data_IF_206416967487
#
_entry.id   IF_206416967487
#
_cell.length_a   1.000
_cell.length_b   1.000
_cell.length_c   1.000
_cell.angle_alpha   90.00
_cell.angle_beta   90.00
_cell.angle_gamma   90.00
#
_symmetry.space_group_name_H-M   'P 1'
#
loop_
_entity.id
_entity.type
_entity.pdbx_description
1 polymer ?
#
# COMPACT_ATOMS: atom_id res chain seq x y z
N UNK A 1 -32.63 0.28 -14.52
CA UNK A 1 -31.69 1.34 -13.57
C UNK A 1 -30.32 0.66 -13.65
N UNK A 2 -29.59 1.16 -14.42
CA UNK A 2 -28.17 0.99 -13.97
C UNK A 2 -27.19 0.72 -12.24
N UNK A 3 -27.04 -0.18 -11.78
CA UNK A 3 -25.85 -0.15 -11.00
C UNK A 3 -24.56 0.68 -10.79
N UNK A 4 -24.69 1.51 -10.05
CA UNK A 4 -22.90 2.09 -9.85
C UNK A 4 -22.08 0.88 -9.41
N UNK A 5 -20.55 1.32 -10.26
CA UNK A 5 -19.62 0.16 -9.78
C UNK A 5 -19.06 1.29 -9.00
N UNK A 6 -18.63 0.90 -7.91
CA UNK A 6 -17.82 1.67 -6.29
C UNK A 6 -16.50 1.30 -6.81
N UNK A 7 -15.73 2.49 -6.71
CA UNK A 7 -14.07 2.28 -6.79
C UNK A 7 -13.32 2.63 -5.74
N UNK A 8 -12.93 1.48 -4.59
CA UNK A 8 -11.82 2.26 -3.78
C UNK A 8 -10.43 1.94 -4.27
N UNK A 9 -9.73 3.07 -3.98
CA UNK A 9 -8.16 2.56 -3.82
C UNK A 9 -8.00 1.95 -3.32
N UNK A 10 -6.79 0.76 -3.16
CA UNK A 10 -6.70 -0.42 -2.39
C UNK A 10 -5.65 -0.18 -1.73
N UNK A 11 -4.59 0.34 -0.15
CA UNK A 11 -3.67 0.47 -0.45
C UNK A 11 -3.11 -0.05 1.20
N UNK A 12 -2.41 0.43 2.12
CA UNK A 12 -1.70 0.08 3.62
C UNK A 12 -0.61 0.73 3.85
N UNK A 13 -0.32 1.22 4.83
CA UNK A 13 0.59 1.81 5.75
C UNK A 13 2.28 1.25 5.89
N UNK A 14 2.81 0.63 4.75
CA UNK A 14 3.81 0.26 4.33
C UNK A 14 4.07 0.57 3.11
N UNK A 15 5.67 -0.23 2.76
CA UNK A 15 6.21 0.13 1.68
C UNK A 15 6.02 -0.98 0.84
N UNK A 16 5.82 -2.33 0.48
CA UNK A 16 5.39 -3.32 0.28
C UNK A 16 3.90 -4.56 0.28
N UNK A 17 2.88 -3.74 -0.27
CA UNK A 17 1.57 -4.10 0.43
C UNK A 17 1.68 -5.41 -1.05
N UNK A 18 0.89 -5.42 -2.43
CA UNK A 18 0.53 -6.42 -3.03
C UNK A 18 1.64 -6.67 -3.85
N UNK A 19 2.13 -6.04 -4.40
CA UNK A 19 3.58 -6.30 -5.41
C UNK A 19 5.04 -6.25 -4.95
N UNK A 20 5.54 -6.91 -5.08
CA UNK A 20 6.80 -7.46 -4.28
C UNK A 20 8.05 -6.78 -5.12
N UNK A 21 8.84 -5.98 -4.77
CA UNK A 21 10.12 -5.51 -5.34
C UNK A 21 9.53 -4.05 -6.33
N UNK A 22 8.10 -3.71 -6.55
CA UNK A 22 8.13 -2.63 -7.26
C UNK A 22 8.41 -1.47 -6.61
N UNK A 23 8.70 -1.32 -5.15
CA UNK A 23 8.90 -0.41 -4.66
C UNK A 23 10.70 0.39 -4.95
N UNK A 24 11.14 -0.60 -5.49
CA UNK A 24 12.49 0.15 -6.03
C UNK A 24 12.45 0.43 -7.58
N UNK A 25 11.25 0.80 -8.24
CA UNK A 25 10.74 1.70 -8.96
C UNK A 25 11.45 3.01 -8.71
N UNK A 26 12.16 3.63 -10.07
CA UNK A 26 12.15 5.02 -9.69
C UNK A 26 11.12 6.20 -9.55
N UNK A 27 9.72 5.47 -10.13
CA UNK A 27 8.42 6.56 -9.56
C UNK A 27 8.03 6.24 -8.38
N UNK A 28 8.06 5.52 -7.88
CA UNK A 28 7.24 4.75 -6.95
C UNK A 28 7.78 5.17 -5.64
N UNK A 29 6.66 5.72 -4.69
CA UNK A 29 6.85 6.71 -3.88
C UNK A 29 5.89 5.97 -2.33
N UNK A 30 5.94 4.43 -2.34
CA UNK A 30 5.18 3.53 -1.35
C UNK A 30 6.13 4.03 -0.07
N UNK A 31 7.49 3.73 -0.01
CA UNK A 31 9.00 4.43 0.77
C UNK A 31 8.47 5.90 1.55
N UNK A 32 7.45 6.51 0.98
CA UNK A 32 7.18 7.43 2.25
C UNK A 32 5.61 7.45 2.58
N UNK A 33 5.18 6.41 2.79
CA UNK A 33 4.42 5.88 3.97
C UNK A 33 3.95 6.55 5.12
N UNK A 34 5.35 6.96 5.30
CA UNK A 34 5.53 7.81 6.90
C UNK A 34 5.26 9.22 6.71
N UNK A 35 4.75 9.62 5.49
CA UNK A 35 4.87 11.26 5.74
C UNK A 35 3.79 11.24 5.22
N UNK A 36 3.17 12.34 6.50
CA UNK A 36 1.75 12.80 6.27
C UNK A 36 1.39 13.39 4.14
N UNK A 37 2.14 14.03 4.08
CA UNK A 37 1.79 14.44 2.59
C UNK A 37 1.43 13.10 1.29
N UNK A 38 2.15 12.26 1.55
CA UNK A 38 2.14 10.99 0.66
C UNK A 38 0.54 10.85 1.06
N UNK A 39 -0.32 10.48 1.89
CA UNK A 39 -1.28 10.35 2.06
C UNK A 39 -2.61 11.45 1.74
N UNK A 40 -1.87 12.74 1.80
CA UNK A 40 -2.90 14.09 1.62
C UNK A 40 -2.86 13.66 0.22
N UNK A 41 -1.85 13.80 -0.79
CA UNK A 41 -1.33 14.10 -2.16
C UNK A 41 -2.54 12.28 -2.93
N UNK A 42 -2.68 11.30 -2.05
CA UNK A 42 -3.25 10.33 -2.32
C UNK A 42 -5.17 10.15 -2.11
N UNK A 43 -5.17 10.95 -1.34
CA UNK A 43 -6.48 11.52 -0.98
C UNK A 43 -7.02 12.67 -2.11
N UNK A 44 -6.70 13.76 -2.54
CA UNK A 44 -6.75 14.97 -3.17
C UNK A 44 -6.67 14.33 -4.81
N UNK A 45 -5.34 12.85 -5.04
CA UNK A 45 -5.74 12.20 -6.51
C UNK A 45 -7.25 11.22 -6.50
N UNK A 46 -7.22 10.83 -5.35
CA UNK A 46 -8.64 9.97 -5.68
C UNK A 46 -9.97 10.59 -6.09
N UNK A 47 -10.01 11.53 -4.94
CA UNK A 47 -10.65 12.91 -4.99
C UNK A 47 -11.35 13.37 -6.91
N UNK A 48 -9.92 13.94 -7.34
CA UNK A 48 -10.05 14.38 -8.33
C UNK A 48 -10.88 12.85 -9.28
N UNK A 49 -10.44 11.77 -8.81
CA UNK A 49 -11.11 10.88 -9.80
C UNK A 49 -12.56 10.30 -9.47
N UNK A 50 -13.10 10.72 -8.44
CA UNK A 50 -14.41 10.12 -7.84
C UNK A 50 -14.46 8.67 -7.41
N UNK A 51 -13.26 8.75 -6.60
CA UNK A 51 -13.13 7.20 -6.15
C UNK A 51 -14.21 7.41 -4.76
N UNK A 52 -14.37 6.11 -4.57
CA UNK A 52 -15.56 6.28 -3.54
C UNK A 52 -14.65 6.19 -1.83
N UNK A 53 -13.93 6.14 -1.94
CA UNK A 53 -12.49 5.84 -0.39
C UNK A 53 -10.97 5.04 -0.83
N UNK A 54 -10.57 5.22 0.20
CA UNK A 54 -9.23 4.28 0.58
C UNK A 54 -9.84 3.07 1.38
N UNK A 55 -9.47 2.16 0.33
CA UNK A 55 -9.31 0.88 1.59
C UNK A 55 -8.02 0.54 2.16
N UNK A 56 -7.43 1.12 3.29
CA UNK A 56 -6.56 0.25 4.12
C UNK A 56 -6.41 -0.36 4.85
N UNK A 57 -5.51 -0.75 4.28
CA UNK A 57 -5.19 -2.52 5.28
C UNK A 57 -4.34 -2.63 6.14
N UNK A 58 -4.26 -3.47 6.75
CA UNK A 58 -3.22 -3.18 8.25
C UNK A 58 -2.56 -4.92 9.03
N UNK A 59 -1.96 -5.02 9.47
CA UNK A 59 -0.96 -6.46 9.76
C UNK A 59 -0.55 -6.12 11.28
N UNK A 60 -0.32 -6.59 12.72
CA UNK A 60 0.02 -6.79 13.31
C UNK A 60 1.63 -8.11 13.57
N UNK A 61 0.96 -8.55 12.24
CA UNK A 61 2.65 -9.66 12.59
C UNK A 61 3.41 -9.73 11.50
N UNK A 62 4.03 -10.69 11.00
CA UNK A 62 5.45 -10.43 10.18
C UNK A 62 5.42 -11.48 9.29
N UNK A 63 5.50 -11.57 7.80
CA UNK A 63 5.68 -12.76 7.10
C UNK A 63 6.92 -13.38 7.51
N UNK A 64 6.90 -14.46 8.17
CA UNK A 64 7.82 -14.99 9.16
C UNK A 64 8.30 -16.66 8.22
N UNK A 65 6.90 -17.28 7.73
CA UNK A 65 6.85 -18.31 7.46
C UNK A 65 8.06 -19.30 6.28
N UNK A 66 7.98 -18.26 5.18
CA UNK A 66 9.46 -18.58 4.08
C UNK A 66 10.81 -18.70 4.52
N UNK A 67 11.43 -19.47 4.04
CA UNK A 67 12.63 -20.00 5.18
C UNK A 67 12.49 -19.55 6.47
N UNK A 68 11.78 -20.16 7.16
CA UNK A 68 11.45 -19.76 8.83
C UNK A 68 12.20 -18.76 9.01
N UNK A 69 12.04 -17.42 8.73
CA UNK A 69 12.81 -16.32 9.14
C UNK A 69 11.83 -14.85 8.37
N UNK A 70 11.68 -14.05 9.22
CA UNK A 70 11.17 -12.98 8.39
C UNK A 70 12.47 -11.77 7.72
N UNK A 71 13.53 -12.19 7.66
CA UNK A 71 14.70 -11.72 7.08
C UNK A 71 14.08 -11.23 5.60
N UNK A 72 14.04 -11.99 4.79
CA UNK A 72 12.96 -11.83 3.61
C UNK A 72 11.86 -10.77 3.76
N UNK A 73 10.88 -11.14 4.59
CA UNK A 73 9.81 -9.94 4.23
C UNK A 73 10.55 -8.56 4.60
N UNK A 74 11.40 -8.46 5.37
CA UNK A 74 12.22 -7.33 5.74
C UNK A 74 13.51 -6.95 4.91
N UNK A 75 13.57 -7.95 3.85
CA UNK A 75 14.75 -7.53 2.94
C UNK A 75 13.77 -7.23 1.33
N UNK A 76 12.30 -7.16 1.53
CA UNK A 76 11.59 -7.02 0.10
C UNK A 76 10.47 -5.60 0.93
N UNK A 77 10.66 -5.29 2.00
CA UNK A 77 9.70 -4.24 2.76
C UNK A 77 8.45 -5.60 2.41
N UNK A 78 7.95 -5.96 2.61
CA UNK A 78 6.49 -6.56 2.49
C UNK A 78 5.98 -6.95 3.89
N UNK A 79 4.79 -5.84 4.17
CA UNK A 79 4.03 -5.38 4.98
C UNK A 79 4.94 -5.12 6.02
N UNK A 80 6.23 -4.91 6.31
CA UNK A 80 7.03 -4.80 7.32
C UNK A 80 7.99 -3.94 6.99
N UNK A 81 8.24 -2.84 8.13
CA UNK A 81 7.79 -2.10 8.80
C UNK A 81 5.90 -1.66 8.34
#
# INVERSE_FOLDING_TARGET
MGRHIRFNAFDMNCVGHQSPGLWKHPRDKSWKYKDLDYWQDLARTLERGIFDGIFIADVIGYYDVYKGSNYHAIEQAAQIP
#
